data_IF_566519195208
#
_entry.id   IF_566519195208
#
_cell.length_a   1.000
_cell.length_b   1.000
_cell.length_c   1.000
_cell.angle_alpha   90.00
_cell.angle_beta   90.00
_cell.angle_gamma   90.00
#
_symmetry.space_group_name_H-M   'P 1'
#
loop_
_entity.id
_entity.type
_entity.pdbx_description
1 polymer ?
#
# COMPACT_ATOMS: atom_id res chain seq x y z
N UNK A 1 -12.45 0.66 -6.84
CA UNK A 1 -12.20 1.38 -5.46
C UNK A 1 -11.57 0.40 -4.64
N UNK A 2 -10.56 1.12 -3.39
CA UNK A 2 -9.53 1.01 -2.78
C UNK A 2 -9.82 -0.90 -2.27
N UNK A 3 -10.96 -0.83 -1.72
CA UNK A 3 -11.44 -2.25 -1.24
C UNK A 3 -11.31 -3.22 -1.81
N UNK A 4 -11.32 -3.16 -3.09
CA UNK A 4 -11.16 -4.37 -4.65
C UNK A 4 -9.99 -4.67 -4.70
N UNK A 5 -8.74 -3.35 -4.68
CA UNK A 5 -7.78 -3.73 -4.74
C UNK A 5 -7.11 -4.23 -3.39
N UNK A 6 -7.26 -3.75 -2.45
CA UNK A 6 -6.88 -4.58 -1.18
C UNK A 6 -7.59 -6.34 -0.89
N UNK A 7 -8.84 -6.67 -1.44
CA UNK A 7 -9.10 -8.06 -1.67
C UNK A 7 -8.36 -8.65 -2.71
N UNK A 8 -8.04 -8.08 -3.72
CA UNK A 8 -7.02 -9.05 -4.56
C UNK A 8 -5.83 -8.86 -4.58
N UNK A 9 -5.08 -8.16 -3.53
CA UNK A 9 -3.77 -8.28 -3.03
C UNK A 9 -4.02 -9.27 -2.01
N UNK A 10 -4.50 -9.06 -0.85
CA UNK A 10 -4.98 -10.54 -0.04
C UNK A 10 -5.29 -11.97 -0.60
N UNK A 11 -5.75 -12.10 -2.11
CA UNK A 11 -6.65 -13.50 -2.76
C UNK A 11 -4.40 -14.03 -3.06
N UNK A 12 -4.09 -12.84 -3.37
CA UNK A 12 -3.02 -13.12 -4.20
C UNK A 12 -1.75 -14.11 -3.61
N UNK A 13 -0.74 -14.56 -4.13
CA UNK A 13 0.53 -15.40 -3.67
C UNK A 13 1.24 -14.01 -3.28
N UNK A 14 1.96 -14.33 -2.00
CA UNK A 14 2.94 -13.21 -1.15
C UNK A 14 4.12 -13.62 -2.27
N UNK A 15 4.24 -12.21 -2.87
CA UNK A 15 6.03 -12.14 -3.39
C UNK A 15 5.67 -10.89 -4.29
N UNK A 16 7.49 -10.27 -4.88
CA UNK A 16 7.09 -9.29 -5.32
C UNK A 16 6.18 -8.78 -6.65
N UNK A 17 5.85 -9.98 -7.57
CA UNK A 17 4.86 -9.67 -8.20
C UNK A 17 3.44 -9.07 -7.67
N UNK A 18 3.25 -9.60 -6.71
CA UNK A 18 1.89 -9.08 -5.87
C UNK A 18 1.89 -7.32 -5.66
N UNK A 19 3.19 -7.30 -4.94
CA UNK A 19 3.48 -5.74 -4.55
C UNK A 19 3.58 -4.56 -5.62
N UNK A 20 4.02 -5.07 -6.98
CA UNK A 20 4.02 -4.50 -8.37
C UNK A 20 2.51 -4.15 -8.79
N UNK A 21 1.59 -5.48 -8.56
CA UNK A 21 0.44 -5.06 -9.08
C UNK A 21 -0.54 -4.11 -8.17
N UNK A 22 -0.27 -4.15 -6.75
CA UNK A 22 -0.97 -3.19 -6.03
C UNK A 22 -0.67 -1.94 -6.28
N UNK A 23 0.88 -1.70 -6.31
CA UNK A 23 1.23 -0.30 -6.85
C UNK A 23 1.14 0.18 -8.04
N UNK A 24 0.94 -0.64 -9.25
CA UNK A 24 0.18 -0.02 -10.29
C UNK A 24 -1.32 0.24 -10.26
N UNK A 25 -2.20 -0.62 -9.67
CA UNK A 25 -3.48 -0.26 -9.62
C UNK A 25 -3.63 0.70 -7.98
N UNK A 26 -3.29 0.96 -7.11
CA UNK A 26 -3.23 2.31 -6.98
C UNK A 26 -2.87 3.45 -7.73
N UNK A 27 -2.10 3.43 -8.27
CA UNK A 27 -1.36 4.48 -9.14
C UNK A 27 -2.45 4.88 -10.46
N UNK A 28 -2.86 3.58 -10.66
CA UNK A 28 -4.12 4.18 -11.98
C UNK A 28 -5.36 4.90 -11.06
N UNK A 29 -5.85 4.33 -9.94
CA UNK A 29 -7.17 4.58 -9.31
C UNK A 29 -7.02 6.16 -8.77
N UNK A 30 -5.57 7.14 -8.51
CA UNK A 30 -5.68 8.02 -8.45
C UNK A 30 -6.50 8.91 -9.59
N UNK A 31 -5.92 8.43 -10.77
CA UNK A 31 -7.01 9.20 -12.04
C UNK A 31 -8.52 9.45 -11.36
N UNK A 32 -9.17 8.35 -10.83
CA UNK A 32 -10.78 8.11 -11.24
C UNK A 32 -11.28 8.23 -9.74
N UNK A 33 -10.14 8.70 -9.07
CA UNK A 33 -11.02 9.41 -7.67
C UNK A 33 -9.50 10.21 -7.16
N UNK A 34 -9.98 11.79 -7.66
CA UNK A 34 -8.57 12.86 -7.57
C UNK A 34 -9.08 12.88 -6.15
N UNK A 35 -9.59 13.12 -5.60
CA UNK A 35 -10.49 13.76 -3.89
C UNK A 35 -9.25 13.03 -2.96
N UNK A 36 -8.92 11.41 -3.63
CA UNK A 36 -8.03 10.60 -2.84
C UNK A 36 -7.03 10.29 -3.33
N UNK A 37 -6.35 11.24 -3.88
CA UNK A 37 -5.12 11.30 -4.86
C UNK A 37 -3.60 10.84 -3.53
N UNK A 38 -3.59 11.80 -3.27
CA UNK A 38 -2.55 11.16 -2.20
C UNK A 38 -2.51 10.21 -1.42
N UNK A 39 -3.91 9.54 -0.73
CA UNK A 39 -3.80 8.51 -0.11
C UNK A 39 -3.52 7.36 -0.81
N UNK A 40 -4.00 7.18 -2.68
CA UNK A 40 -3.45 6.37 -3.55
C UNK A 40 -2.11 6.08 -3.75
N UNK A 41 -1.40 7.58 -3.93
CA UNK A 41 0.05 7.91 -4.09
C UNK A 41 0.66 6.80 -2.54
N UNK A 42 0.42 7.13 -1.53
CA UNK A 42 1.55 7.09 -0.34
C UNK A 42 1.13 5.51 -0.35
N UNK A 43 -0.04 4.29 -0.47
CA UNK A 43 -0.32 3.24 -0.73
C UNK A 43 0.82 2.64 -1.63
N UNK A 44 0.32 3.58 -3.19
CA UNK A 44 1.42 2.72 -3.84
C UNK A 44 2.83 2.79 -3.88
N UNK A 45 3.59 3.94 -3.07
CA UNK A 45 5.02 3.92 -2.95
C UNK A 45 5.51 3.37 -1.71
N UNK A 46 4.36 3.13 -0.68
CA UNK A 46 4.88 2.05 -0.20
C UNK A 46 4.92 1.01 -0.56
N UNK A 47 3.61 0.04 -1.66
CA UNK A 47 4.04 -1.11 -1.55
C UNK A 47 4.94 -0.69 -3.04
N UNK A 48 5.62 0.13 -3.92
CA UNK A 48 7.08 -0.04 -4.57
C UNK A 48 7.89 0.18 -3.83
N UNK A 49 8.49 0.26 -2.78
CA UNK A 49 9.23 0.27 -1.43
C UNK A 49 9.86 -0.90 -1.54
N UNK A 50 8.11 -1.81 -0.49
CA UNK A 50 9.21 -3.41 -0.82
C UNK A 50 9.30 -4.04 -2.24
N UNK A 51 9.12 -3.81 -3.31
CA UNK A 51 9.22 -4.29 -4.66
C UNK A 51 11.01 -3.98 -4.54
N UNK A 52 11.12 -2.57 -4.90
CA UNK A 52 12.52 -2.14 -5.32
C UNK A 52 13.76 -2.90 -4.49
N UNK A 53 12.97 -3.06 -2.49
CA UNK A 53 13.95 -3.29 -1.74
C UNK A 53 14.46 -4.66 -1.77
N UNK A 54 13.64 -5.76 -2.61
CA UNK A 54 13.71 -7.41 -2.98
C UNK A 54 13.90 -7.51 -4.84
N UNK A 55 13.38 -6.50 -5.20
CA UNK A 55 13.76 -6.93 -6.50
C UNK A 55 15.22 -7.44 -7.19
N UNK A 56 15.12 -8.80 -7.76
CA UNK A 56 16.65 -9.38 -8.14
C UNK A 56 16.78 -9.76 -6.97
N UNK A 57 16.56 -10.05 -5.66
CA UNK A 57 16.85 -11.39 -4.73
C UNK A 57 16.12 -12.16 -4.26
N UNK A 58 16.56 -13.07 -3.98
CA UNK A 58 16.10 -14.27 -3.02
C UNK A 58 14.70 -13.43 -2.27
N UNK A 59 13.24 -14.18 -2.11
CA UNK A 59 12.99 -13.65 -0.90
C UNK A 59 12.30 -14.78 -0.27
N UNK A 60 12.23 -15.38 0.88
CA UNK A 60 11.66 -16.10 1.69
C UNK A 60 10.21 -15.92 1.76
N UNK A 61 9.76 -17.05 1.79
CA UNK A 61 7.91 -17.05 1.69
C UNK A 61 7.71 -16.21 3.26
N UNK A 62 8.74 -16.32 4.02
CA UNK A 62 8.43 -16.10 5.60
C UNK A 62 8.74 -14.60 5.15
N UNK A 63 8.96 -13.86 4.60
CA UNK A 63 9.57 -13.02 4.54
C UNK A 63 8.43 -11.74 3.45
N UNK A 64 8.16 -12.95 2.78
CA UNK A 64 7.01 -12.09 1.83
C UNK A 64 5.60 -11.48 2.55
N UNK A 65 5.30 -13.32 3.45
CA UNK A 65 4.52 -12.99 3.56
C UNK A 65 4.05 -11.68 5.29
N UNK A 66 5.37 -11.36 5.68
CA UNK A 66 5.13 -10.16 6.39
C UNK A 66 5.47 -9.26 5.60
N UNK A 67 5.55 -9.00 4.55
CA UNK A 67 5.88 -7.76 4.26
C UNK A 67 4.33 -7.80 3.63
N UNK A 68 3.43 -9.06 3.22
CA UNK A 68 2.15 -8.79 2.62
C UNK A 68 1.31 -8.46 3.97
N UNK A 69 1.39 -8.83 4.87
CA UNK A 69 0.56 -8.71 6.36
C UNK A 69 0.75 -7.24 6.64
N UNK A 70 2.28 -6.48 6.61
CA UNK A 70 2.25 -5.36 6.72
C UNK A 70 1.41 -4.05 5.80
N UNK A 71 1.11 -4.67 4.52
CA UNK A 71 0.92 -4.04 3.57
C UNK A 71 -0.52 -4.10 3.80
N UNK A 72 -1.12 -4.94 4.08
CA UNK A 72 -2.67 -5.10 4.43
C UNK A 72 -2.72 -4.65 5.16
N UNK A 73 -2.35 -4.11 6.13
CA UNK A 73 -2.56 -3.60 7.76
C UNK A 73 -2.80 -2.01 7.49
N UNK A 74 -1.37 -1.52 6.69
CA UNK A 74 -1.83 -0.46 5.68
C UNK A 74 -2.81 0.12 5.10
N UNK A 75 -3.32 -0.89 4.13
CA UNK A 75 -4.09 -0.69 3.32
C UNK A 75 -5.85 -0.80 4.00
N UNK A 76 -5.84 -1.29 4.79
CA UNK A 76 -7.08 -1.19 5.69
C UNK A 76 -7.25 -0.19 6.48
N UNK A 77 -6.65 0.60 7.03
CA UNK A 77 -6.11 1.63 7.81
C UNK A 77 -6.50 2.71 6.78
N UNK A 78 -6.35 2.90 5.79
CA UNK A 78 -6.26 4.11 4.25
C UNK A 78 -7.48 3.56 4.18
N UNK A 79 -8.65 2.09 3.65
CA UNK A 79 -9.89 2.33 3.86
C UNK A 79 -10.62 2.81 4.55
N UNK A 80 -10.35 2.49 5.80
CA UNK A 80 -11.15 2.90 6.92
C UNK A 80 -10.99 4.42 6.84
N UNK A 81 -9.95 5.51 6.66
CA UNK A 81 -9.76 6.93 6.24
C UNK A 81 -10.63 7.28 5.00
N UNK A 82 -10.65 6.85 4.13
CA UNK A 82 -11.99 7.21 2.94
C UNK A 82 -12.99 7.83 3.27
N UNK A 83 -13.55 7.31 4.27
CA UNK A 83 -14.75 8.19 4.47
C UNK A 83 -15.02 8.78 6.24
N UNK A 84 -13.82 9.13 6.44
CA UNK A 84 -13.35 10.22 7.62
C UNK A 84 -13.16 11.88 7.33
N UNK A 85 -13.21 12.67 7.65
CA UNK A 85 -12.67 14.47 7.32
C UNK A 85 -11.52 13.96 7.34
N UNK A 86 -11.04 15.50 5.93
CA UNK A 86 -9.37 15.51 5.67
C UNK A 86 -8.58 15.43 7.08
N UNK A 87 -8.70 15.76 7.80
CA UNK A 87 -7.88 16.29 9.46
C UNK A 87 -7.49 14.38 9.83
N UNK A 88 -8.38 13.16 9.79
CA UNK A 88 -8.28 11.89 9.85
C UNK A 88 -7.33 11.70 9.01
N UNK A 89 -8.22 11.59 7.73
CA UNK A 89 -6.92 11.20 6.36
C UNK A 89 -5.40 11.81 6.24
N UNK A 90 -5.27 13.22 7.10
CA UNK A 90 -4.07 13.48 6.93
C UNK A 90 -3.46 12.98 7.89
N UNK A 91 -3.51 12.48 9.23
CA UNK A 91 -3.04 11.57 10.11
C UNK A 91 -2.83 10.53 9.87
N UNK A 92 -3.80 9.69 8.73
CA UNK A 92 -3.44 8.28 8.53
C UNK A 92 -2.44 7.94 7.42
N UNK A 93 -2.21 9.72 6.73
CA UNK A 93 -1.13 9.38 5.62
C UNK A 93 0.10 9.69 6.59
N UNK A 94 0.28 10.37 6.97
CA UNK A 94 1.59 11.13 8.23
C UNK A 94 1.86 9.81 9.08
N UNK A 95 0.90 9.05 9.11
CA UNK A 95 1.06 7.54 10.01
C UNK A 95 1.89 6.62 9.13
N UNK A 96 1.79 6.80 7.86
CA UNK A 96 2.10 5.55 6.74
C UNK A 96 2.95 6.06 6.45
N UNK A 97 3.58 7.60 6.14
CA UNK A 97 4.75 8.33 5.93
C UNK A 97 6.17 7.68 6.93
N UNK A 98 5.44 8.19 8.16
CA UNK A 98 6.54 7.75 9.05
C UNK A 98 6.98 6.68 10.03
N UNK A 99 6.02 5.50 9.41
CA UNK A 99 6.41 4.19 9.60
C UNK A 99 7.22 3.31 8.52
N UNK A 100 6.93 3.67 6.94
CA UNK A 100 7.31 3.16 5.81
C UNK A 100 8.47 4.08 5.41
N UNK A 101 8.49 5.36 5.44
CA UNK A 101 9.52 5.91 4.76
C UNK A 101 10.33 6.90 5.53
N UNK A 102 10.20 6.72 6.89
CA UNK A 102 11.54 7.16 7.64
C UNK A 102 12.79 6.19 7.58
N UNK A 103 13.95 7.44 7.22
CA UNK A 103 14.93 6.64 7.17
C UNK A 103 16.05 6.62 8.58
N UNK A 104 16.33 6.12 9.32
CA UNK A 104 17.05 6.41 10.79
C UNK A 104 18.19 5.84 11.10
#
# INVERSE_FOLDING_TARGET
>A
MLSDITSEFESRKPGIASFETFAAECMSEMNGDPANASLYLMLGLTARQFYDQFNGQPVTVAVAEEGKDRMLAVARAAEAALGEPADDKLSVLNEIALKNFQTG
#
